data_IF_463242685897
#
_entry.id   IF_463242685897
#
_cell.length_a   1.000
_cell.length_b   1.000
_cell.length_c   1.000
_cell.angle_alpha   90.00
_cell.angle_beta   90.00
_cell.angle_gamma   90.00
#
_symmetry.space_group_name_H-M   'P 1'
#
loop_
_entity.id
_entity.type
_entity.pdbx_description
1 polymer ?
#
# COMPACT_ATOMS: atom_id res chain seq x y z
N UNK A 1 39.59 2.28 45.06
CA UNK A 1 39.08 2.56 43.55
C UNK A 1 38.20 1.26 43.07
N UNK A 2 37.26 0.99 42.56
CA UNK A 2 36.01 0.16 42.67
C UNK A 2 35.43 1.38 41.43
N UNK A 3 35.78 0.84 39.98
CA UNK A 3 35.27 1.37 38.53
C UNK A 3 34.04 0.73 38.90
N UNK A 4 32.67 1.29 38.47
CA UNK A 4 31.50 0.50 38.33
C UNK A 4 31.36 0.95 37.23
N UNK A 5 31.25 -0.25 36.06
CA UNK A 5 30.78 0.05 34.86
C UNK A 5 29.20 -0.31 34.76
N UNK A 6 28.19 1.12 34.32
CA UNK A 6 26.82 1.25 34.05
C UNK A 6 26.68 1.33 32.78
N UNK A 7 26.66 -0.29 32.48
CA UNK A 7 26.50 -0.71 30.90
C UNK A 7 24.62 -0.20 30.89
N UNK A 8 24.96 0.74 29.86
CA UNK A 8 23.07 1.32 29.68
C UNK A 8 22.14 0.40 29.41
N UNK A 9 21.10 -0.53 29.68
CA UNK A 9 20.04 -0.97 29.33
C UNK A 9 19.46 -0.50 27.96
N UNK A 10 19.55 0.62 27.51
CA UNK A 10 19.45 1.69 26.04
C UNK A 10 20.37 0.58 25.12
N UNK A 11 21.81 -0.01 25.44
CA UNK A 11 22.66 -0.42 24.39
C UNK A 11 21.94 -1.50 24.10
N UNK A 12 21.40 -2.64 24.74
CA UNK A 12 21.52 -3.87 25.04
C UNK A 12 19.77 -4.08 23.61
N UNK A 13 18.35 -3.16 24.22
CA UNK A 13 17.48 -3.06 22.80
C UNK A 13 18.44 -2.79 21.21
N UNK A 14 18.99 -1.74 21.07
CA UNK A 14 19.59 -1.67 19.83
C UNK A 14 20.04 -3.09 19.33
N UNK A 15 20.85 -3.43 20.13
CA UNK A 15 21.91 -4.67 19.60
C UNK A 15 20.87 -5.93 19.25
N UNK A 16 19.83 -6.03 20.06
CA UNK A 16 18.69 -7.58 19.92
C UNK A 16 18.01 -6.80 18.85
N UNK A 17 17.44 -5.95 18.06
CA UNK A 17 16.72 -5.49 16.77
C UNK A 17 18.22 -5.62 15.80
N UNK A 18 19.19 -5.62 15.85
CA UNK A 18 19.96 -6.22 14.39
C UNK A 18 20.41 -7.54 14.84
N UNK A 19 20.30 -8.22 15.42
CA UNK A 19 21.02 -9.70 15.68
C UNK A 19 19.95 -10.27 15.87
N UNK A 20 18.78 -9.91 15.91
CA UNK A 20 17.19 -11.00 15.60
C UNK A 20 17.31 -10.52 13.65
N UNK A 21 17.61 -11.85 13.15
CA UNK A 21 17.11 -11.86 12.07
C UNK A 21 16.16 -13.22 11.89
N UNK A 22 14.81 -11.95 12.60
CA UNK A 22 13.63 -12.40 12.27
C UNK A 22 12.89 -12.13 10.92
N UNK A 23 13.95 -13.17 10.02
CA UNK A 23 13.29 -13.28 9.42
C UNK A 23 11.58 -13.45 9.01
N UNK A 24 11.45 -12.16 8.62
CA UNK A 24 9.74 -11.78 7.58
C UNK A 24 9.77 -12.91 6.92
N UNK A 25 8.57 -13.78 7.11
CA UNK A 25 8.24 -14.86 6.97
C UNK A 25 7.08 -14.64 6.33
N UNK A 26 7.31 -13.64 5.35
CA UNK A 26 5.84 -13.04 4.91
C UNK A 26 6.75 -12.01 3.37
N UNK A 27 7.75 -11.40 2.99
CA UNK A 27 8.41 -10.34 2.41
C UNK A 27 8.94 -11.76 1.35
N UNK A 28 8.29 -11.59 -0.34
CA UNK A 28 9.01 -12.24 -1.63
C UNK A 28 10.35 -11.31 -1.34
N UNK A 29 11.52 -11.54 -1.28
CA UNK A 29 13.32 -11.10 -1.50
C UNK A 29 13.15 -10.88 -2.91
N UNK A 30 12.34 -10.73 -3.77
CA UNK A 30 12.59 -9.60 -5.12
C UNK A 30 12.43 -8.00 -4.95
N UNK A 31 13.45 -7.66 -3.98
CA UNK A 31 13.40 -6.15 -3.58
C UNK A 31 13.60 -5.30 -5.06
N UNK A 32 12.17 -5.03 -5.52
CA UNK A 32 12.69 -3.88 -6.31
C UNK A 32 13.35 -2.41 -6.34
N UNK A 33 14.35 -2.19 -6.88
CA UNK A 33 15.53 -1.09 -6.03
C UNK A 33 14.98 0.07 -6.71
N UNK A 34 14.95 1.48 -5.63
CA UNK A 34 14.95 3.13 -5.92
C UNK A 34 14.77 3.39 -7.50
N UNK A 35 15.57 2.44 -8.20
CA UNK A 35 16.06 2.66 -9.61
C UNK A 35 15.34 2.22 -10.24
N UNK A 36 14.35 0.84 -10.24
CA UNK A 36 14.14 0.25 -10.92
C UNK A 36 12.37 0.83 -10.46
N UNK A 37 12.29 1.56 -9.59
CA UNK A 37 11.05 2.31 -10.05
C UNK A 37 10.73 3.31 -10.64
N UNK A 38 11.74 4.17 -11.13
CA UNK A 38 12.04 5.45 -11.75
C UNK A 38 12.01 4.99 -13.30
N UNK A 39 12.61 3.42 -13.65
CA UNK A 39 12.44 3.18 -14.84
C UNK A 39 10.70 2.51 -15.19
N UNK A 40 10.33 2.02 -14.28
CA UNK A 40 9.23 0.79 -14.63
C UNK A 40 7.81 1.55 -14.29
N UNK A 41 7.14 1.60 -15.48
CA UNK A 41 5.45 1.93 -14.80
C UNK A 41 4.67 1.30 -14.28
N UNK A 42 4.17 2.02 -13.18
CA UNK A 42 3.80 1.69 -11.65
C UNK A 42 2.77 0.62 -12.01
N UNK A 43 1.97 0.23 -13.01
CA UNK A 43 1.41 -0.84 -13.02
C UNK A 43 1.93 -2.26 -12.94
N UNK A 44 3.16 -2.22 -13.77
CA UNK A 44 3.96 -3.33 -13.65
C UNK A 44 4.37 -3.33 -12.63
N UNK A 45 5.02 -2.77 -11.85
CA UNK A 45 5.16 -3.33 -10.40
C UNK A 45 4.40 -3.80 -9.26
N UNK A 46 3.18 -3.32 -9.52
CA UNK A 46 1.82 -3.32 -8.71
C UNK A 46 1.33 -4.94 -9.26
N UNK A 47 1.52 -5.54 -10.61
CA UNK A 47 1.08 -6.84 -11.09
C UNK A 47 2.20 -7.38 -11.20
N UNK A 48 3.33 -7.15 -11.13
CA UNK A 48 4.59 -8.21 -10.51
C UNK A 48 4.29 -8.66 -8.75
N UNK A 49 3.64 -7.50 -8.30
CA UNK A 49 3.53 -8.28 -6.25
C UNK A 49 2.62 -9.04 -6.57
N UNK A 50 1.63 -8.41 -7.32
CA UNK A 50 0.30 -9.13 -7.28
C UNK A 50 0.32 -10.39 -7.84
N UNK A 51 1.18 -10.90 -8.92
CA UNK A 51 1.51 -12.41 -9.09
C UNK A 51 2.31 -12.98 -8.09
N UNK A 52 3.69 -12.45 -7.14
CA UNK A 52 4.38 -12.55 -6.38
C UNK A 52 3.80 -13.20 -5.19
N UNK A 53 2.61 -12.47 -4.96
CA UNK A 53 1.44 -12.78 -3.47
C UNK A 53 0.99 -14.01 -3.73
N UNK A 54 0.21 -14.05 -5.19
CA UNK A 54 -0.51 -15.07 -5.56
C UNK A 54 0.32 -16.37 -5.67
N UNK A 55 1.42 -16.35 -6.27
CA UNK A 55 2.13 -17.45 -6.21
C UNK A 55 2.40 -18.46 -4.75
N UNK A 56 1.94 -17.67 -3.65
CA UNK A 56 1.80 -18.10 -2.31
C UNK A 56 0.43 -18.59 -2.03
N UNK A 57 -0.14 -19.35 -2.57
CA UNK A 57 -1.49 -19.82 -2.92
C UNK A 57 -2.43 -20.06 -1.77
N UNK A 58 -1.65 -20.94 -0.29
CA UNK A 58 -1.99 -20.95 0.19
C UNK A 58 -2.29 -20.13 1.06
N UNK A 59 -1.80 -18.93 1.58
CA UNK A 59 -2.14 -18.01 2.45
C UNK A 59 -2.22 -16.09 1.68
N UNK A 60 -2.26 -15.97 0.70
CA UNK A 60 -2.53 -14.53 0.27
C UNK A 60 -3.36 -14.46 -1.21
N UNK A 61 -4.54 -13.76 -1.26
CA UNK A 61 -5.28 -13.56 -2.66
C UNK A 61 -4.63 -12.45 -3.56
N UNK A 62 -3.93 -12.27 -3.21
CA UNK A 62 -2.88 -11.11 -4.04
C UNK A 62 -2.47 -10.27 -3.29
N UNK A 63 -2.24 -8.98 -3.90
CA UNK A 63 -0.89 -8.10 -3.65
C UNK A 63 -1.05 -6.60 -4.44
N UNK A 64 -0.40 -5.73 -3.82
CA UNK A 64 0.34 -4.37 -4.26
C UNK A 64 1.72 -4.03 -3.85
N UNK A 65 2.27 -3.50 -4.41
CA UNK A 65 3.40 -2.65 -4.36
C UNK A 65 3.70 -1.32 -3.78
N UNK A 66 4.19 -1.66 -2.72
CA UNK A 66 4.02 -0.35 -1.78
C UNK A 66 5.92 -0.09 -0.98
N UNK A 67 5.38 0.67 0.77
CA UNK A 67 6.72 0.85 1.35
C UNK A 67 6.17 0.24 2.38
N UNK A 68 7.20 -0.64 3.00
CA UNK A 68 7.39 -0.79 4.31
C UNK A 68 8.72 -0.57 5.01
N UNK A 69 9.08 -0.09 6.43
CA UNK A 69 9.96 -0.03 6.94
C UNK A 69 11.26 0.97 6.31
N UNK A 70 10.65 1.74 5.06
CA UNK A 70 11.47 2.78 4.12
C UNK A 70 11.72 1.97 2.96
N UNK A 71 11.50 0.40 2.50
CA UNK A 71 12.01 0.22 1.71
C UNK A 71 10.63 -0.40 0.81
N UNK A 72 10.95 -0.53 -0.54
CA UNK A 72 9.94 -0.65 -1.59
C UNK A 72 9.87 -2.39 -2.08
N UNK A 73 8.43 -2.86 -1.52
CA UNK A 73 8.10 -4.52 -1.32
C UNK A 73 6.48 -4.74 -1.48
N UNK A 74 6.65 -6.25 -2.22
CA UNK A 74 5.45 -6.81 -2.11
C UNK A 74 4.53 -6.83 -1.25
N UNK A 75 3.12 -5.96 -0.76
CA UNK A 75 2.31 -6.15 0.50
C UNK A 75 1.72 -7.32 -0.07
N UNK A 76 1.80 -8.16 0.52
CA UNK A 76 0.52 -9.38 0.49
C UNK A 76 -0.53 -9.71 1.27
N UNK A 77 -1.42 -9.61 0.39
CA UNK A 77 -2.92 -9.82 1.25
C UNK A 77 -3.18 -11.08 1.63
N UNK A 78 -3.29 -11.21 2.73
CA UNK A 78 -3.93 -12.66 3.83
C UNK A 78 -5.11 -12.96 3.33
N UNK A 79 -5.38 -14.61 2.58
CA UNK A 79 -6.67 -15.17 2.47
C UNK A 79 -7.75 -14.84 4.22
N UNK A 80 -8.79 -14.59 3.99
CA UNK A 80 -9.17 -14.18 5.26
C UNK A 80 -9.45 -15.82 5.90
N UNK A 81 -8.84 -16.03 6.49
CA UNK A 81 -9.71 -16.34 8.24
C UNK A 81 -9.96 -14.89 8.98
N UNK A 82 -10.98 -14.73 9.24
CA UNK A 82 -11.35 -13.82 10.47
C UNK A 82 -11.03 -14.79 11.81
N UNK A 83 -10.09 -14.52 12.10
CA UNK A 83 -9.40 -15.53 13.91
C UNK A 83 -10.50 -14.59 14.99
N UNK A 84 -11.04 -13.35 14.67
CA UNK A 84 -11.59 -12.76 15.66
C UNK A 84 -12.93 -12.00 15.11
N UNK A 85 -14.28 -12.59 14.76
CA UNK A 85 -15.44 -11.99 14.91
C UNK A 85 -15.66 -11.15 13.90
N UNK A 86 -14.99 -11.75 13.18
CA UNK A 86 -16.29 -11.66 11.49
C UNK A 86 -15.88 -10.50 10.19
N UNK A 87 -15.37 -10.10 10.67
CA UNK A 87 -15.36 -8.54 9.37
C UNK A 87 -14.16 -9.14 8.16
N UNK A 88 -14.00 -9.00 7.24
CA UNK A 88 -13.16 -9.71 5.75
C UNK A 88 -12.16 -8.27 5.95
N UNK A 89 -11.18 -8.71 6.21
CA UNK A 89 -10.38 -7.08 6.48
C UNK A 89 -9.76 -6.87 5.33
N UNK A 90 -9.79 -7.88 3.95
CA UNK A 90 -9.34 -7.48 2.91
C UNK A 90 -9.79 -8.26 1.28
N UNK A 91 -10.58 -7.44 0.46
CA UNK A 91 -11.42 -8.83 -0.65
C UNK A 91 -10.50 -8.37 -1.73
N UNK A 92 -10.12 -9.57 -3.10
CA UNK A 92 -9.76 -9.20 -3.75
C UNK A 92 -11.11 -9.57 -4.95
N UNK A 93 -11.47 -8.05 -5.57
CA UNK A 93 -12.76 -7.52 -6.26
C UNK A 93 -12.16 -7.43 -7.40
N UNK A 94 -12.83 -8.60 -8.79
CA UNK A 94 -13.07 -7.92 -9.78
C UNK A 94 -13.99 -7.25 -10.31
N UNK A 95 -13.34 -5.93 -10.67
CA UNK A 95 -14.78 -4.66 -10.82
C UNK A 95 -15.01 -5.12 -12.43
N UNK A 96 -15.79 -5.31 -13.39
CA UNK A 96 -15.99 -4.93 -15.00
C UNK A 96 -16.30 -3.86 -15.63
N UNK A 97 -16.04 -3.37 -16.30
CA UNK A 97 -16.04 -1.89 -17.41
C UNK A 97 -16.51 -1.09 -16.78
N UNK A 98 -18.03 -1.53 -16.46
CA UNK A 98 -19.46 -1.01 -16.21
C UNK A 98 -19.61 -0.42 -14.88
N UNK A 99 -19.07 -1.19 -13.85
CA UNK A 99 -18.47 -0.21 -12.66
C UNK A 99 -16.92 0.46 -12.77
N UNK A 100 -16.25 0.21 -13.31
CA UNK A 100 -14.97 1.19 -13.84
C UNK A 100 -15.84 2.65 -14.36
N UNK A 101 -16.92 2.50 -15.45
CA UNK A 101 -17.14 3.74 -16.44
C UNK A 101 -18.08 4.52 -15.16
N UNK A 102 -18.76 4.37 -13.92
CA UNK A 102 -19.70 4.47 -13.44
C UNK A 102 -18.54 6.25 -12.57
N UNK A 103 -17.15 6.15 -12.73
CA UNK A 103 -16.38 6.52 -11.72
C UNK A 103 -14.95 7.30 -12.41
N UNK A 104 -15.74 9.10 -12.13
CA UNK A 104 -14.30 9.98 -12.95
C UNK A 104 -14.22 9.36 -14.61
N UNK A 105 -15.55 8.85 -15.53
CA UNK A 105 -15.71 8.80 -16.42
C UNK A 105 -14.78 7.94 -17.46
N UNK A 106 -14.52 6.64 -16.02
CA UNK A 106 -14.12 5.65 -16.05
C UNK A 106 -12.20 5.74 -17.44
N UNK A 107 -11.48 4.16 -17.32
CA UNK A 107 -10.52 3.98 -18.70
C UNK A 107 -11.21 2.80 -19.11
N UNK A 108 -10.19 2.72 -20.34
CA UNK A 108 -10.35 1.52 -20.79
C UNK A 108 -8.48 0.14 -20.83
N UNK A 109 -8.15 1.12 -20.11
CA UNK A 109 -6.38 0.49 -20.37
C UNK A 109 -5.83 1.42 -18.93
N UNK A 110 -5.42 0.49 -17.67
CA UNK A 110 -4.69 0.97 -16.43
C UNK A 110 -3.67 1.25 -17.31
N UNK A 111 -2.91 0.80 -18.25
CA UNK A 111 -1.43 1.08 -18.30
C UNK A 111 -1.32 2.96 -18.77
N UNK A 112 -2.45 3.40 -19.35
CA UNK A 112 -2.46 4.74 -20.07
C UNK A 112 -3.12 5.66 -19.11
N UNK A 113 -3.91 5.34 -18.00
CA UNK A 113 -3.96 6.77 -16.84
C UNK A 113 -3.57 6.73 -15.91
N UNK A 114 -4.01 8.14 -15.52
CA UNK A 114 -3.30 8.88 -14.74
C UNK A 114 -3.31 7.97 -13.01
N UNK A 115 -1.99 7.54 -12.34
CA UNK A 115 -2.30 6.78 -11.50
C UNK A 115 -3.47 8.13 -10.29
N UNK A 116 -3.39 8.73 -10.05
CA UNK A 116 -4.46 9.79 -9.15
C UNK A 116 -5.79 9.38 -9.61
N UNK A 117 -6.39 9.18 -10.83
CA UNK A 117 -7.57 9.08 -11.42
C UNK A 117 -7.94 7.52 -11.26
N UNK A 118 -7.18 6.41 -11.55
CA UNK A 118 -7.42 5.12 -11.33
C UNK A 118 -7.06 4.73 -9.75
N UNK A 119 -6.39 5.78 -8.92
CA UNK A 119 -6.50 5.49 -7.12
C UNK A 119 -7.59 5.61 -7.03
N UNK A 120 -8.69 6.83 -7.59
CA UNK A 120 -9.55 7.65 -7.05
C UNK A 120 -11.19 6.61 -7.69
N UNK A 121 -10.65 5.78 -8.36
CA UNK A 121 -11.69 4.98 -9.18
C UNK A 121 -11.52 3.82 -8.01
N UNK A 122 -10.47 2.85 -7.73
CA UNK A 122 -10.78 2.02 -7.43
C UNK A 122 -10.86 2.38 -5.90
N UNK A 123 -11.15 3.42 -5.40
CA UNK A 123 -11.23 4.08 -3.98
C UNK A 123 -13.26 3.46 -4.14
N UNK A 124 -13.29 4.47 -5.00
CA UNK A 124 -14.80 4.82 -4.94
C UNK A 124 -16.15 2.72 -5.43
N UNK A 125 -15.18 2.56 -6.02
CA UNK A 125 -15.30 1.27 -6.42
C UNK A 125 -15.58 -0.06 -5.11
N UNK A 126 -14.20 0.26 -4.55
CA UNK A 126 -14.06 -0.28 -3.36
C UNK A 126 -15.42 -0.07 -2.40
N UNK A 127 -15.38 1.28 -2.07
CA UNK A 127 -16.18 1.96 -1.03
C UNK A 127 -17.60 1.47 -1.30
N UNK A 128 -18.46 1.39 -2.68
CA UNK A 128 -19.55 0.88 -3.52
C UNK A 128 -19.68 -0.34 -2.77
N UNK A 129 -18.75 -1.47 -2.29
CA UNK A 129 -18.55 -2.80 -1.95
C UNK A 129 -18.67 -3.07 -0.30
N UNK A 130 -18.25 -2.20 0.45
CA UNK A 130 -18.61 -1.69 1.67
C UNK A 130 -16.99 -1.85 2.47
N UNK A 131 -15.77 -1.27 1.50
CA UNK A 131 -14.31 -1.54 2.42
C UNK A 131 -14.36 -0.15 2.34
N UNK A 132 -13.24 0.58 2.91
CA UNK A 132 -12.29 1.86 3.49
C UNK A 132 -11.59 2.00 2.18
N UNK A 133 -11.11 1.11 1.87
CA UNK A 133 -10.02 1.65 0.86
C UNK A 133 -9.98 0.10 -0.37
N UNK A 134 -9.20 1.02 -1.61
CA UNK A 134 -9.43 0.31 -2.78
C UNK A 134 -8.09 0.63 -3.60
N UNK A 135 -7.48 -0.79 -4.11
CA UNK A 135 -6.20 -0.26 -4.69
C UNK A 135 -6.20 -0.95 -6.13
N UNK A 136 -5.52 -0.79 -6.97
CA UNK A 136 -5.68 -1.67 -8.88
C UNK A 136 -4.67 -2.74 -8.35
N UNK A 137 -4.59 -3.94 -8.56
CA UNK A 137 -3.65 -4.99 -8.77
C UNK A 137 -2.05 -5.18 -9.70
N UNK A 138 -2.73 -4.17 -10.78
CA UNK A 138 -1.92 -4.19 -12.38
C UNK A 138 -2.87 -5.21 -13.17
N UNK A 139 -3.80 -6.18 -12.59
CA UNK A 139 -4.32 -7.20 -13.26
C UNK A 139 -5.19 -6.85 -14.07
N UNK A 140 -5.63 -6.92 -15.47
CA UNK A 140 -6.92 -5.98 -16.17
C UNK A 140 -7.08 -6.99 -17.60
N UNK A 141 -8.35 -6.92 -17.63
CA UNK A 141 -8.34 -7.48 -19.37
C UNK A 141 -8.86 -6.29 -19.65
N UNK A 142 -7.94 -5.32 -20.63
CA UNK A 142 -8.60 -3.54 -21.27
C UNK A 142 -10.19 -3.80 -21.46
N UNK A 143 -10.89 -3.07 -21.49
CA UNK A 143 -12.07 -3.16 -21.64
C UNK A 143 -13.46 -3.53 -21.02
N UNK A 144 -12.74 -4.61 -20.08
CA UNK A 144 -13.62 -5.99 -19.66
C UNK A 144 -13.55 -6.12 -18.13
N UNK A 145 -12.59 -6.30 -17.45
CA UNK A 145 -12.68 -6.40 -16.25
C UNK A 145 -10.92 -5.63 -15.45
N UNK A 146 -10.74 -5.40 -14.26
CA UNK A 146 -9.71 -5.17 -13.47
C UNK A 146 -9.75 -5.76 -12.03
N UNK A 147 -8.96 -6.22 -11.88
CA UNK A 147 -8.24 -6.80 -9.99
C UNK A 147 -8.23 -5.48 -9.13
N UNK A 148 -9.27 -5.97 -8.06
CA UNK A 148 -8.79 -4.40 -7.04
C UNK A 148 -8.62 -5.38 -6.14
N UNK A 149 -7.96 -4.59 -4.74
CA UNK A 149 -7.67 -4.97 -3.24
C UNK A 149 -8.25 -3.65 -2.73
N UNK A 150 -9.42 -4.57 -2.07
CA UNK A 150 -10.55 -3.95 -1.34
C UNK A 150 -10.01 -3.88 0.13
N UNK A 151 -10.26 -2.72 0.90
CA UNK A 151 -9.79 -3.12 2.29
C UNK A 151 -10.46 -2.64 3.41
N UNK A 152 -10.41 -3.30 4.40
CA UNK A 152 -11.63 -2.71 5.70
C UNK A 152 -11.31 -2.85 6.79
N UNK A 153 -11.77 -2.94 7.73
CA UNK A 153 -10.83 -3.27 9.25
C UNK A 153 -10.89 -2.31 10.13
N UNK A 154 -9.10 -2.41 10.76
CA UNK A 154 -8.55 -1.50 10.75
C UNK A 154 -7.94 -0.30 10.15
N UNK A 155 -8.45 -0.65 8.41
CA UNK A 155 -7.84 0.62 7.85
C UNK A 155 -8.22 2.16 8.29
N UNK A 156 -7.38 3.13 8.30
CA UNK A 156 -7.56 4.49 8.27
C UNK A 156 -7.80 5.46 7.04
N UNK A 157 -8.79 5.63 6.60
CA UNK A 157 -8.93 7.28 5.78
C UNK A 157 -8.25 8.23 6.80
N UNK A 158 -7.12 9.66 5.99
CA UNK A 158 -6.75 10.35 6.88
C UNK A 158 -6.41 11.25 5.87
N UNK A 159 -6.93 12.66 6.08
CA UNK A 159 -7.12 13.93 5.77
C UNK A 159 -5.47 14.81 6.42
N UNK A 160 -4.32 13.90 5.75
CA UNK A 160 -2.94 15.14 5.70
C UNK A 160 -2.94 16.49 5.22
N UNK A 161 -2.58 17.12 6.06
CA UNK A 161 -2.62 18.59 5.56
C UNK A 161 -1.02 18.62 4.45
N UNK A 162 -1.08 19.36 3.83
CA UNK A 162 0.46 19.14 3.28
C UNK A 162 1.74 19.84 3.64
N UNK A 163 1.43 20.62 5.28
CA UNK A 163 2.21 20.88 6.14
C UNK A 163 2.79 19.77 6.96
N UNK A 164 1.86 18.95 6.95
CA UNK A 164 2.38 17.75 7.69
C UNK A 164 2.85 16.47 7.22
N UNK A 165 2.84 16.56 6.02
CA UNK A 165 3.87 15.82 5.26
C UNK A 165 5.51 16.38 5.17
N UNK A 166 6.87 15.28 5.33
CA UNK A 166 7.83 15.50 5.04
C UNK A 166 8.23 15.96 3.61
N UNK A 167 7.41 16.29 2.32
CA UNK A 167 7.61 16.44 1.40
C UNK A 167 6.69 16.88 0.45
N UNK A 168 6.32 18.38 0.30
CA UNK A 168 5.51 18.05 -0.48
C UNK A 168 5.15 17.70 -1.93
N UNK A 169 4.05 17.01 -2.01
CA UNK A 169 4.12 16.03 -3.52
C UNK A 169 3.30 16.94 -4.84
N UNK A 170 3.12 18.37 -4.66
CA UNK A 170 2.93 19.24 -5.82
C UNK A 170 1.44 18.35 -5.77
N UNK A 171 1.19 18.06 -7.77
CA UNK A 171 -0.12 17.36 -7.66
C UNK A 171 -0.47 16.37 -8.35
N UNK A 172 -1.03 15.60 -7.34
CA UNK A 172 -0.56 13.91 -7.84
C UNK A 172 -1.01 13.02 -8.87
N UNK A 173 -1.78 13.87 -9.91
CA UNK A 173 -2.07 13.64 -11.13
C UNK A 173 -1.22 13.57 -12.33
N UNK A 174 -0.07 14.84 -11.45
CA UNK A 174 0.75 14.91 -12.54
C UNK A 174 2.34 14.12 -11.92
N UNK A 175 2.48 13.85 -10.84
CA UNK A 175 3.94 12.95 -10.01
C UNK A 175 3.96 11.91 -10.32
N UNK A 176 5.51 11.30 -10.20
CA UNK A 176 5.59 10.11 -10.17
C UNK A 176 5.49 9.39 -8.62
N UNK A 177 4.56 8.59 -9.20
CA UNK A 177 3.45 8.07 -8.35
C UNK A 177 4.11 7.03 -7.13
N UNK A 178 5.58 7.22 -7.55
CA UNK A 178 6.23 5.98 -5.91
C UNK A 178 6.65 7.26 -4.82
N UNK A 179 7.00 8.21 -5.32
CA UNK A 179 7.27 9.51 -4.48
C UNK A 179 6.07 9.67 -3.29
N UNK A 180 4.85 9.45 -3.94
CA UNK A 180 3.39 9.74 -2.80
C UNK A 180 3.89 8.22 -2.38
N UNK A 181 4.02 7.31 -2.64
CA UNK A 181 4.20 5.91 -2.09
C UNK A 181 4.94 5.57 -0.76
N UNK A 182 6.08 6.43 -0.76
CA UNK A 182 6.94 6.90 0.25
C UNK A 182 6.35 7.79 1.26
N UNK A 183 6.15 8.81 0.59
CA UNK A 183 5.82 9.60 1.94
C UNK A 183 4.19 9.33 2.61
N UNK A 184 3.29 8.62 2.15
CA UNK A 184 1.92 8.23 2.53
C UNK A 184 2.75 6.93 3.56
N UNK A 185 3.60 6.46 3.14
CA UNK A 185 4.29 5.01 4.22
C UNK A 185 4.65 5.62 5.10
N UNK A 186 5.83 6.77 4.97
CA UNK A 186 6.17 7.19 6.02
C UNK A 186 5.52 7.82 7.50
N UNK A 187 4.71 8.72 6.53
CA UNK A 187 3.55 9.48 7.47
C UNK A 187 2.60 8.30 8.29
N UNK A 188 2.22 7.64 7.52
CA UNK A 188 1.14 6.39 8.44
C UNK A 188 1.94 5.98 9.91
N UNK A 189 3.36 5.39 9.29
CA UNK A 189 4.42 4.23 10.11
C UNK A 189 4.83 5.07 11.20
N UNK A 190 5.10 6.38 11.36
CA UNK A 190 4.97 7.40 12.33
C UNK A 190 4.12 7.53 13.11
N UNK A 191 2.71 7.35 12.70
CA UNK A 191 1.49 7.96 13.32
C UNK A 191 0.82 6.71 14.54
N UNK A 192 1.27 5.47 13.69
CA UNK A 192 0.53 4.10 13.92
C UNK A 192 1.59 3.20 13.88
N UNK A 193 2.22 2.31 14.65
CA UNK A 193 2.93 1.24 15.04
C UNK A 193 2.37 0.31 13.95
N UNK A 194 2.93 -0.42 13.08
CA UNK A 194 2.50 -1.37 12.09
C UNK A 194 1.90 -1.42 10.96
N UNK A 195 1.41 0.64 10.79
CA UNK A 195 0.84 0.73 9.31
C UNK A 195 1.83 1.48 8.40
N UNK A 196 1.21 1.35 7.55
CA UNK A 196 2.04 1.42 5.84
C UNK A 196 0.61 2.32 5.05
N UNK A 197 1.32 2.94 4.18
CA UNK A 197 -0.01 3.74 4.01
C UNK A 197 -0.06 4.34 2.28
N UNK A 198 -0.60 4.82 1.47
CA UNK A 198 -1.13 4.59 -0.25
C UNK A 198 -1.72 6.62 -0.02
N UNK A 199 -1.59 7.20 -1.25
CA UNK A 199 -2.78 7.89 -1.46
C UNK A 199 -3.95 7.67 -2.56
N UNK A 200 -5.12 7.66 -2.32
CA UNK A 200 -6.10 7.26 -2.74
C UNK A 200 -6.40 8.83 -4.31
N UNK A 201 -5.20 9.20 -4.26
CA UNK A 201 -5.30 10.27 -5.56
C UNK A 201 -6.73 11.67 -5.00
N UNK A 202 -7.25 11.83 -3.84
CA UNK A 202 -7.86 12.81 -3.34
C UNK A 202 -6.27 13.91 -3.48
N UNK A 203 -6.74 15.07 -3.73
CA UNK A 203 -6.10 16.17 -2.88
C UNK A 203 -6.79 17.51 -3.22
N UNK A 204 -6.58 18.53 -2.54
CA UNK A 204 -7.18 19.71 -2.48
C UNK A 204 -5.94 20.82 -2.38
N UNK A 205 -5.93 22.30 -2.67
CA UNK A 205 -4.97 23.15 -2.73
C UNK A 205 -3.91 22.90 -1.31
N UNK A 206 -4.53 22.18 0.11
CA UNK A 206 -3.97 22.34 1.23
C UNK A 206 -3.67 21.09 1.69
N UNK A 207 -4.05 20.03 1.41
CA UNK A 207 -4.33 18.56 1.61
C UNK A 207 -4.22 17.32 1.20
N UNK A 208 -4.23 16.40 1.02
CA UNK A 208 -4.43 14.96 0.50
C UNK A 208 -4.76 13.82 1.41
N UNK A 209 -5.69 12.76 0.66
CA UNK A 209 -5.94 11.77 1.48
C UNK A 209 -5.45 10.74 1.36
N UNK A 210 -4.95 10.33 2.57
CA UNK A 210 -4.29 8.86 2.88
C UNK A 210 -4.87 8.02 3.40
N UNK A 211 -4.46 6.53 2.47
CA UNK A 211 -5.41 5.15 3.50
C UNK A 211 -4.07 4.60 4.14
N UNK A 212 -4.35 4.50 5.72
CA UNK A 212 -3.01 3.74 6.14
C UNK A 212 -3.84 2.19 6.35
N UNK A 213 -2.86 1.06 6.35
CA UNK A 213 -3.23 0.44 6.56
C UNK A 213 -2.75 -0.57 7.27
N UNK A 214 -3.57 -1.65 8.04
CA UNK A 214 -2.11 -2.24 8.90
C UNK A 214 -1.07 -3.29 7.80
N UNK A 215 -0.02 -3.34 8.10
CA UNK A 215 0.70 -4.37 7.64
C UNK A 215 0.98 -5.74 8.48
N UNK A 216 1.07 -6.46 7.99
CA UNK A 216 1.03 -7.64 9.03
C UNK A 216 2.38 -7.85 8.96
N UNK A 217 3.15 -8.05 10.34
CA UNK A 217 4.62 -8.88 10.59
C UNK A 217 4.25 -10.45 10.34
#
# INVERSE_FOLDING_TARGET
MRLSVRISAVAAVAWAMLTSGLLVEGTAHGAATPAMMELRPWWDAHREANNACKARRERFVGGFYGYAFGQPQAICIPKGESTTGGEELALLYVANQSEIDRHEGGFRDLTQVEWARAARIAQAVCSSVGHTAGLFTGEQEPGKSYSLVCKSGRTRRVTARRSDLRQDLGDLNTVDWWKPMVVAAGYCGERWIGFTGFFNGIQTQDSYEIICVPYFK
#
